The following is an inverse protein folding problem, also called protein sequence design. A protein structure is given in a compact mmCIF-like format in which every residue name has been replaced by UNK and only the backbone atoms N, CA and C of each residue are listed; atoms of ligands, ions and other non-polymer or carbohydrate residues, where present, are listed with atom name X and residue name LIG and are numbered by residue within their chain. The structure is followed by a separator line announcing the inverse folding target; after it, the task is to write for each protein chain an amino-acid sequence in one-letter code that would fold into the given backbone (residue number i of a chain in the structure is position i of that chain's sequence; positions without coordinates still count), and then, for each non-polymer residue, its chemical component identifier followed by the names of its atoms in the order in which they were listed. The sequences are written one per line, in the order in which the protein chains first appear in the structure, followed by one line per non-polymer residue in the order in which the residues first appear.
data_IF_987818755570
#
_entry.id   IF_987818755570
#
_cell.length_a   1.000
_cell.length_b   1.000
_cell.length_c   1.000
_cell.angle_alpha   90.00
_cell.angle_beta   90.00
_cell.angle_gamma   90.00
#
_symmetry.space_group_name_H-M   'P 1'
#
loop_
_entity.id
_entity.type
_entity.pdbx_description
1 polymer ?
#
# COMPACT_ATOMS: atom_id res chain seq x y z
N UNK A 1 -36.41 22.61 -56.73
CA UNK A 1 -36.46 23.15 -55.65
C UNK A 1 -35.97 21.51 -54.32
N UNK A 2 -36.28 20.51 -54.91
CA UNK A 2 -35.53 19.59 -53.72
C UNK A 2 -34.61 18.92 -54.21
N UNK A 3 -33.54 18.94 -54.71
CA UNK A 3 -32.44 18.64 -55.08
C UNK A 3 -31.53 19.53 -54.29
N UNK A 4 -31.77 20.87 -54.29
CA UNK A 4 -30.97 21.59 -53.15
C UNK A 4 -31.11 21.58 -51.90
N UNK A 5 -32.24 21.39 -51.56
CA UNK A 5 -32.52 20.89 -49.60
C UNK A 5 -31.78 19.45 -49.57
N UNK A 6 -31.69 18.49 -50.65
CA UNK A 6 -31.22 17.23 -50.24
C UNK A 6 -29.96 17.66 -50.39
N UNK A 7 -29.26 18.21 -51.38
CA UNK A 7 -27.60 18.33 -50.95
C UNK A 7 -27.10 19.04 -49.66
N UNK A 8 -28.06 20.40 -48.91
CA UNK A 8 -27.82 21.04 -48.15
C UNK A 8 -27.98 20.24 -46.75
N UNK A 9 -29.20 19.22 -46.67
CA UNK A 9 -28.86 18.32 -45.56
C UNK A 9 -27.98 16.92 -45.49
N UNK A 10 -27.41 16.67 -46.62
CA UNK A 10 -26.62 15.79 -46.80
C UNK A 10 -24.87 16.22 -46.25
N UNK A 11 -24.94 17.47 -46.59
CA UNK A 11 -23.85 18.42 -46.14
C UNK A 11 -23.55 18.71 -44.61
N UNK A 12 -24.76 19.27 -44.33
CA UNK A 12 -24.94 19.08 -42.36
C UNK A 12 -24.91 17.81 -41.77
N UNK A 13 -25.12 16.89 -42.40
CA UNK A 13 -25.09 15.58 -41.86
C UNK A 13 -23.72 15.39 -41.70
N UNK A 14 -23.13 15.44 -42.91
CA UNK A 14 -21.51 15.42 -43.24
C UNK A 14 -20.99 15.95 -42.10
N UNK A 15 -21.45 17.36 -42.60
CA UNK A 15 -20.63 18.29 -41.04
C UNK A 15 -20.94 18.13 -39.47
N UNK A 16 -21.84 17.51 -39.25
CA UNK A 16 -22.20 16.96 -37.83
C UNK A 16 -21.00 15.44 -37.56
N UNK A 17 -20.88 14.55 -38.51
CA UNK A 17 -20.05 13.51 -38.13
C UNK A 17 -18.72 14.06 -38.27
N UNK A 18 -18.32 14.88 -38.78
CA UNK A 18 -16.54 15.14 -38.96
C UNK A 18 -16.64 16.11 -37.66
N UNK A 19 -17.26 16.55 -36.85
CA UNK A 19 -17.34 18.05 -35.57
C UNK A 19 -17.37 16.73 -34.38
N UNK A 20 -18.31 15.10 -34.38
CA UNK A 20 -18.26 14.13 -33.56
C UNK A 20 -16.77 13.32 -33.41
N UNK A 21 -16.14 13.33 -34.38
CA UNK A 21 -14.80 12.55 -34.09
C UNK A 21 -13.89 13.32 -32.79
N UNK A 22 -14.62 12.88 -31.66
CA UNK A 22 -13.50 13.21 -30.16
C UNK A 22 -12.47 12.29 -31.25
N UNK A 23 -11.01 12.94 -31.09
CA UNK A 23 -9.56 12.25 -31.11
C UNK A 23 -10.09 11.29 -29.92
N UNK A 24 -10.02 10.19 -29.91
CA UNK A 24 -9.98 9.05 -28.77
C UNK A 24 -8.49 9.01 -28.92
N UNK A 25 -7.72 9.70 -27.96
CA UNK A 25 -6.22 9.65 -27.67
C UNK A 25 -6.71 8.11 -27.45
N UNK A 26 -5.35 6.89 -27.93
CA UNK A 26 -5.49 5.50 -27.83
C UNK A 26 -4.47 5.74 -26.66
N UNK A 27 -4.57 5.55 -25.32
CA UNK A 27 -4.34 5.66 -23.96
C UNK A 27 -2.66 5.04 -24.45
N UNK A 28 -1.35 4.67 -24.18
CA UNK A 28 -0.60 4.61 -24.45
C UNK A 28 -0.86 2.97 -23.15
N UNK A 29 0.41 1.99 -23.64
CA UNK A 29 0.72 0.95 -22.75
C UNK A 29 1.20 1.04 -21.98
N UNK A 30 2.44 1.82 -21.97
CA UNK A 30 3.97 2.63 -21.44
C UNK A 30 3.85 3.78 -21.81
N UNK A 31 4.01 4.72 -20.75
CA UNK A 31 4.03 6.38 -20.24
C UNK A 31 5.05 6.27 -19.52
N UNK A 32 5.62 7.42 -19.63
CA UNK A 32 6.91 7.93 -18.86
C UNK A 32 6.86 9.64 -18.00
N UNK A 33 7.38 9.52 -16.86
CA UNK A 33 7.45 10.75 -16.52
C UNK A 33 8.71 10.69 -15.99
N UNK A 34 9.15 12.72 -16.04
CA UNK A 34 10.44 12.85 -15.42
C UNK A 34 10.40 13.87 -14.94
N UNK A 35 11.31 14.29 -14.06
CA UNK A 35 11.79 15.58 -13.53
C UNK A 35 11.83 17.01 -14.17
N UNK A 36 11.71 16.62 -15.32
CA UNK A 36 12.07 18.17 -16.57
C UNK A 36 10.88 18.09 -17.71
N UNK A 37 9.75 16.86 -17.16
CA UNK A 37 8.59 16.94 -18.03
C UNK A 37 7.76 18.02 -17.70
N UNK A 38 6.62 17.93 -18.65
CA UNK A 38 5.50 18.75 -18.52
C UNK A 38 4.16 17.75 -18.70
N UNK A 39 2.90 17.95 -18.09
CA UNK A 39 1.93 17.13 -18.17
C UNK A 39 0.87 17.44 -19.12
N UNK A 40 1.31 18.63 -20.12
CA UNK A 40 1.14 19.00 -21.36
C UNK A 40 1.37 17.63 -22.72
N UNK A 41 2.89 17.06 -22.00
CA UNK A 41 3.15 16.11 -23.34
C UNK A 41 2.08 14.98 -23.18
N UNK A 42 2.34 13.61 -24.38
CA UNK A 42 1.83 12.61 -24.25
C UNK A 42 2.28 11.65 -23.43
N UNK A 43 3.07 12.07 -22.53
CA UNK A 43 3.81 10.89 -21.85
C UNK A 43 4.55 9.97 -22.76
N UNK A 44 5.11 10.55 -23.75
CA UNK A 44 6.33 9.57 -24.77
C UNK A 44 7.68 9.64 -23.82
N UNK A 45 8.19 8.47 -24.48
CA UNK A 45 10.07 8.74 -23.32
C UNK A 45 10.39 9.85 -24.17
N UNK A 46 9.80 10.61 -25.30
CA UNK A 46 11.05 12.07 -25.58
C UNK A 46 9.81 13.42 -25.19
N UNK A 47 8.99 13.04 -25.14
CA UNK A 47 7.94 13.91 -24.34
C UNK A 47 7.17 13.56 -22.80
N UNK A 48 7.96 13.22 -21.71
CA UNK A 48 7.50 12.86 -20.78
C UNK A 48 6.89 13.76 -19.95
N UNK A 49 5.73 13.08 -19.23
CA UNK A 49 5.04 13.68 -18.05
C UNK A 49 6.03 14.26 -16.74
N UNK A 50 4.99 15.17 -15.93
CA UNK A 50 5.70 15.48 -15.13
C UNK A 50 5.33 14.70 -13.49
N UNK A 51 4.39 14.60 -13.97
CA UNK A 51 3.51 14.00 -12.37
C UNK A 51 2.65 12.37 -12.85
N UNK A 52 3.07 11.73 -11.69
CA UNK A 52 2.17 10.72 -12.11
C UNK A 52 0.45 10.42 -12.19
N UNK A 53 0.25 11.87 -11.75
CA UNK A 53 -1.68 11.87 -12.03
C UNK A 53 -1.49 12.60 -13.58
N UNK A 54 -0.48 13.41 -14.24
CA UNK A 54 -0.76 13.23 -15.62
C UNK A 54 -0.61 12.36 -15.98
N UNK A 55 0.36 11.58 -15.95
CA UNK A 55 0.86 9.97 -16.91
C UNK A 55 -0.45 8.97 -16.60
N UNK A 56 -1.25 8.86 -15.87
CA UNK A 56 -2.34 7.84 -15.42
C UNK A 56 -3.13 7.90 -16.20
N UNK A 57 -3.87 9.18 -16.45
CA UNK A 57 -4.73 9.88 -17.35
C UNK A 57 -4.38 9.31 -19.09
N UNK A 58 -2.96 8.85 -19.13
CA UNK A 58 -2.80 8.83 -20.58
C UNK A 58 -1.89 7.79 -20.87
N UNK A 59 -2.07 6.63 -19.33
CA UNK A 59 -1.61 5.39 -19.80
C UNK A 59 -3.19 4.13 -19.66
N UNK A 60 -2.89 3.13 -20.30
CA UNK A 60 -4.13 2.15 -20.59
C UNK A 60 -3.73 1.62 -19.33
N UNK A 61 -5.04 0.75 -19.40
CA UNK A 61 -5.68 0.09 -18.19
C UNK A 61 -4.02 -1.23 -18.28
N UNK A 62 -3.62 -2.27 -17.11
CA UNK A 62 -2.85 -2.74 -17.26
C UNK A 62 -1.22 -2.62 -18.13
N UNK A 63 -1.64 -1.01 -18.38
CA UNK A 63 -0.07 -0.59 -18.91
C UNK A 63 0.61 -0.27 -17.54
N UNK A 64 1.71 0.44 -17.36
CA UNK A 64 3.02 0.62 -16.76
C UNK A 64 3.72 2.58 -17.03
N UNK A 65 3.69 3.18 -15.82
CA UNK A 65 4.51 4.35 -15.63
C UNK A 65 5.54 4.23 -15.46
N UNK A 66 6.43 4.77 -16.18
CA UNK A 66 8.20 4.54 -15.63
C UNK A 66 8.83 5.96 -15.50
N UNK A 67 9.57 5.93 -14.69
CA UNK A 67 10.26 7.18 -14.23
C UNK A 67 11.59 7.40 -15.12
N UNK A 68 11.84 8.52 -15.70
CA UNK A 68 12.89 8.07 -16.25
C UNK A 68 14.36 8.83 -15.84
N UNK A 69 13.85 9.89 -15.00
CA UNK A 69 15.33 10.45 -14.06
C UNK A 69 14.54 10.62 -12.43
N UNK A 70 15.34 11.16 -11.91
CA UNK A 70 15.07 11.33 -10.58
C UNK A 70 14.13 12.49 -10.43
N UNK A 71 12.77 12.41 -9.34
CA UNK A 71 12.60 13.57 -9.48
C UNK A 71 11.46 13.71 -8.26
N UNK A 72 10.61 14.21 -7.95
CA UNK A 72 9.46 14.74 -7.43
C UNK A 72 8.00 14.45 -8.18
N UNK A 73 7.05 13.88 -7.99
CA UNK A 73 5.99 13.03 -9.35
C UNK A 73 4.77 13.57 -8.21
N UNK A 74 4.83 13.93 -7.50
CA UNK A 74 3.60 14.25 -6.67
C UNK A 74 2.67 12.95 -6.56
N UNK A 75 1.49 13.26 -5.41
CA UNK A 75 0.84 11.71 -5.33
C UNK A 75 -0.14 11.50 -6.70
N UNK A 76 -0.51 10.35 -6.29
CA UNK A 76 -1.61 10.03 -7.86
C UNK A 76 -3.12 9.13 -6.85
N UNK A 77 -4.11 9.24 -7.80
CA UNK A 77 -5.33 8.41 -7.22
C UNK A 77 -5.52 7.40 -8.46
N UNK A 78 -5.12 6.14 -7.88
CA UNK A 78 -5.74 4.83 -9.47
C UNK A 78 -6.68 4.19 -9.19
N UNK A 79 -7.22 4.27 -10.49
CA UNK A 79 -8.64 3.80 -10.46
C UNK A 79 -8.64 2.85 -11.38
N UNK A 80 -7.56 2.11 -11.81
CA UNK A 80 -7.50 0.92 -12.77
C UNK A 80 -6.21 0.04 -12.74
N UNK A 81 -6.28 -1.06 -12.92
CA UNK A 81 -4.76 -1.89 -13.75
C UNK A 81 -3.84 -1.13 -13.36
N UNK A 82 -2.75 -0.89 -13.13
CA UNK A 82 -1.78 -0.42 -13.87
C UNK A 82 -0.28 -0.53 -13.00
N UNK A 83 0.90 -0.27 -13.59
CA UNK A 83 1.80 -0.83 -13.11
C UNK A 83 2.78 0.86 -12.48
N UNK A 84 3.40 1.12 -11.37
CA UNK A 84 4.14 2.49 -11.37
C UNK A 84 5.65 2.01 -11.15
N UNK A 85 6.33 1.99 -12.03
CA UNK A 85 8.16 1.55 -11.88
C UNK A 85 8.97 3.18 -11.44
N UNK A 86 9.36 2.85 -10.84
CA UNK A 86 10.58 3.63 -10.33
C UNK A 86 11.94 3.28 -10.41
N UNK A 87 12.18 2.31 -10.57
CA UNK A 87 13.16 1.15 -10.65
C UNK A 87 14.17 1.82 -11.49
N UNK A 88 15.48 1.78 -10.91
CA UNK A 88 16.82 2.31 -11.42
C UNK A 88 17.11 3.55 -11.24
N UNK A 89 16.32 4.56 -10.69
CA UNK A 89 15.68 5.88 -10.41
C UNK A 89 15.45 6.14 -8.71
N UNK A 90 15.39 7.48 -8.64
CA UNK A 90 15.19 8.41 -7.00
C UNK A 90 13.30 8.71 -7.82
N UNK A 91 12.29 7.89 -7.56
CA UNK A 91 11.35 8.18 -8.01
C UNK A 91 10.08 8.89 -6.57
N UNK A 92 10.44 9.70 -6.53
CA UNK A 92 9.74 10.66 -5.46
C UNK A 92 8.28 11.12 -5.63
N UNK A 93 7.40 10.35 -4.02
CA UNK A 93 6.21 11.23 -4.18
C UNK A 93 6.58 12.10 -2.64
N UNK A 94 6.22 13.54 -2.85
CA UNK A 94 6.24 14.59 -1.44
C UNK A 94 4.35 14.53 -1.52
N UNK A 95 3.94 14.20 -0.27
CA UNK A 95 3.00 13.86 -0.06
C UNK A 95 2.02 14.81 1.44
N UNK A 96 3.12 16.37 1.12
CA UNK A 96 2.92 17.35 2.52
C UNK A 96 1.15 17.63 2.54
N UNK A 97 0.45 17.30 3.81
CA UNK A 97 -0.86 17.39 3.81
C UNK A 97 -2.22 17.04 2.98
N UNK A 98 -1.38 15.94 2.48
CA UNK A 98 -2.37 14.73 1.49
C UNK A 98 -1.77 13.48 2.24
N UNK A 99 -2.70 12.22 0.81
CA UNK A 99 -2.53 11.13 0.99
C UNK A 99 -1.32 10.76 -0.49
N UNK A 100 -0.26 10.02 -0.06
CA UNK A 100 0.61 9.79 -1.51
C UNK A 100 0.07 9.23 -2.51
N UNK A 101 -0.38 8.11 -2.21
CA UNK A 101 -0.92 7.12 -3.45
C UNK A 101 -2.47 6.64 -2.61
N UNK A 102 -3.29 6.91 -3.49
CA UNK A 102 -4.81 6.41 -3.56
C UNK A 102 -5.44 5.54 -4.50
N UNK A 103 -5.32 4.27 -4.00
CA UNK A 103 -5.87 3.05 -4.63
C UNK A 103 -7.01 2.82 -4.32
N UNK A 104 -8.38 3.22 -5.50
CA UNK A 104 -9.57 3.15 -5.60
C UNK A 104 -10.23 2.84 -6.94
N UNK A 105 -10.17 1.59 -7.24
CA UNK A 105 -9.75 0.79 -8.59
C UNK A 105 -11.04 -0.24 -8.38
N UNK A 106 -11.29 -0.37 -10.12
CA UNK A 106 -12.46 -1.66 -9.67
C UNK A 106 -11.82 -2.62 -9.30
N UNK A 107 -12.78 -3.67 -8.85
CA UNK A 107 -13.21 -4.90 -7.74
C UNK A 107 -12.15 -6.03 -8.41
N UNK A 108 -11.75 -6.13 -9.65
CA UNK A 108 -10.41 -6.57 -10.57
C UNK A 108 -9.28 -6.59 -10.69
N UNK A 109 -9.22 -5.06 -10.39
CA UNK A 109 -8.09 -4.28 -10.56
C UNK A 109 -6.96 -4.58 -9.87
N UNK A 110 -5.35 -4.68 -10.48
CA UNK A 110 -4.34 -5.53 -9.84
C UNK A 110 -3.53 -3.74 -10.05
N UNK A 111 -2.76 -3.42 -8.86
CA UNK A 111 -2.23 -2.34 -8.51
C UNK A 111 -0.38 -2.76 -8.82
N UNK A 112 0.58 -2.68 -9.13
CA UNK A 112 1.81 -2.95 -8.72
C UNK A 112 2.36 -1.36 -8.55
N UNK A 113 3.43 -1.39 -7.48
CA UNK A 113 3.98 -0.19 -7.19
C UNK A 113 5.46 -0.26 -6.32
N UNK A 114 6.36 0.02 -7.32
CA UNK A 114 7.58 -0.64 -7.20
C UNK A 114 8.43 0.72 -7.28
N UNK A 115 9.68 0.16 -6.18
CA UNK A 115 10.99 1.11 -6.03
C UNK A 115 10.27 2.78 -5.84
N UNK A 116 9.28 3.39 -4.63
CA UNK A 116 9.37 4.48 -4.76
C UNK A 116 9.26 4.76 -3.58
N UNK A 117 9.91 5.93 -3.33
CA UNK A 117 10.07 7.18 -2.15
C UNK A 117 8.96 7.80 -1.98
N UNK A 118 7.98 7.52 -0.48
CA UNK A 118 6.80 8.19 -0.64
C UNK A 118 7.00 8.87 0.91
N UNK A 119 6.97 10.36 0.96
CA UNK A 119 7.43 10.92 2.15
C UNK A 119 5.83 11.82 2.34
N UNK A 120 5.59 11.75 3.38
CA UNK A 120 4.60 12.79 3.91
C UNK A 120 4.74 13.90 4.43
N UNK A 121 6.55 14.14 4.47
CA UNK A 121 6.96 15.51 5.38
C UNK A 121 6.32 15.86 6.57
N UNK A 122 5.80 14.88 7.49
CA UNK A 122 5.32 15.09 8.95
C UNK A 122 4.10 15.77 8.92
N UNK A 123 3.31 16.13 7.57
CA UNK A 123 1.78 17.06 7.39
C UNK A 123 1.11 15.59 6.77
N UNK A 124 1.32 14.86 5.83
CA UNK A 124 0.46 13.97 5.22
C UNK A 124 -0.21 13.01 5.96
N UNK A 125 -1.07 12.52 5.40
CA UNK A 125 -2.38 11.69 5.71
C UNK A 125 -1.83 10.39 6.00
N UNK A 126 -1.85 9.62 5.02
CA UNK A 126 -1.40 8.25 4.38
C UNK A 126 -0.70 7.95 3.53
N UNK A 127 0.69 7.07 3.25
CA UNK A 127 1.52 6.89 2.28
C UNK A 127 0.75 6.33 1.63
N UNK A 128 0.75 4.86 1.68
CA UNK A 128 -0.47 4.62 0.42
C UNK A 128 -2.07 3.87 1.22
N UNK A 129 -2.74 4.39 0.34
CA UNK A 129 -4.38 4.30 1.02
C UNK A 129 -4.92 3.32 -0.40
N UNK A 130 -5.25 2.08 0.68
CA UNK A 130 -6.33 1.42 -0.35
C UNK A 130 -7.59 0.92 0.06
N UNK A 131 -8.51 1.75 -0.40
CA UNK A 131 -10.23 1.96 -0.46
C UNK A 131 -10.80 0.82 -1.51
N UNK A 132 -10.22 0.50 -2.94
CA UNK A 132 -11.04 -0.68 -3.60
C UNK A 132 -9.77 -1.12 -4.47
N UNK A 133 -10.29 -1.85 -4.69
CA UNK A 133 -9.28 -2.64 -6.03
C UNK A 133 -9.21 -3.86 -5.95
N UNK A 134 -8.49 -5.16 -6.54
CA UNK A 134 -8.55 -6.78 -5.63
C UNK A 134 -7.20 -6.52 -5.29
N UNK A 135 -6.03 -6.65 -5.65
CA UNK A 135 -4.69 -6.58 -5.44
C UNK A 135 -3.75 -5.17 -5.27
N UNK A 136 -3.04 -4.78 -4.26
CA UNK A 136 -2.18 -3.87 -4.36
C UNK A 136 -0.49 -4.77 -3.86
N UNK A 137 0.71 -4.54 -4.85
CA UNK A 137 1.81 -5.19 -4.78
C UNK A 137 2.60 -4.01 -4.52
N UNK A 138 2.99 -3.97 -3.37
CA UNK A 138 4.21 -2.92 -3.03
C UNK A 138 5.91 -3.49 -2.80
N UNK A 139 6.50 -3.42 -3.34
CA UNK A 139 8.07 -3.71 -3.71
C UNK A 139 9.23 -2.52 -3.99
N UNK A 140 9.85 -3.08 -2.65
CA UNK A 140 11.33 -2.04 -2.82
C UNK A 140 10.62 -0.54 -2.40
N UNK A 141 9.71 -0.21 -1.44
CA UNK A 141 9.68 1.23 -1.51
C UNK A 141 9.60 1.42 -0.33
N UNK A 142 10.36 2.75 -0.05
CA UNK A 142 10.19 3.89 1.04
C UNK A 142 9.25 4.50 1.54
N UNK A 143 8.58 4.24 2.81
CA UNK A 143 6.88 5.36 3.16
C UNK A 143 7.65 5.32 4.21
N UNK A 144 7.69 6.67 4.33
CA UNK A 144 8.04 7.39 5.39
C UNK A 144 7.13 8.89 6.15
N UNK A 145 6.75 9.27 7.32
CA UNK A 145 6.63 10.89 8.03
C UNK A 145 5.22 11.40 7.79
N UNK A 146 4.03 10.41 7.69
CA UNK A 146 2.94 10.54 7.94
C UNK A 146 2.32 10.67 9.02
N UNK A 147 1.56 11.71 9.16
CA UNK A 147 0.49 11.62 11.02
C UNK A 147 -0.28 10.45 10.84
N UNK A 148 -0.70 9.65 9.67
CA UNK A 148 -1.54 8.37 10.29
C UNK A 148 -0.56 7.12 9.61
N UNK A 149 -0.81 6.81 9.15
CA UNK A 149 -0.48 5.20 8.53
C UNK A 149 0.36 5.46 7.23
N UNK A 150 1.52 4.44 7.33
CA UNK A 150 2.43 4.43 6.15
C UNK A 150 1.24 3.36 5.00
N UNK A 151 1.09 2.44 5.16
CA UNK A 151 -0.11 1.69 4.33
C UNK A 151 -0.90 1.35 5.72
N UNK A 152 -2.18 2.14 5.30
CA UNK A 152 -3.71 2.12 5.27
C UNK A 152 -4.48 1.42 4.29
N UNK A 153 -5.33 -0.13 4.45
CA UNK A 153 -6.14 -0.87 3.54
C UNK A 153 -7.17 -0.41 4.83
N UNK A 154 -8.65 0.33 4.26
CA UNK A 154 -9.55 0.81 4.65
C UNK A 154 -10.86 0.19 3.55
N UNK A 155 -10.94 -0.85 3.22
CA UNK A 155 -11.91 -1.50 2.39
C UNK A 155 -13.02 -1.80 2.79
N UNK A 156 -13.90 -1.77 1.96
CA UNK A 156 -15.84 -2.22 2.45
C UNK A 156 -15.44 -3.65 1.71
N UNK A 157 -14.56 -3.94 1.06
CA UNK A 157 -14.55 -5.65 0.66
C UNK A 157 -12.92 -6.01 1.03
N UNK A 158 -13.03 -7.40 0.80
CA UNK A 158 -12.01 -8.20 0.55
C UNK A 158 -10.84 -7.58 -0.67
N UNK A 159 -10.03 -7.87 -0.23
CA UNK A 159 -8.98 -7.61 -1.00
C UNK A 159 -7.12 -8.23 -0.96
N UNK A 160 -6.33 -8.33 -1.67
CA UNK A 160 -5.18 -8.77 -1.58
C UNK A 160 -3.99 -7.81 -1.21
N UNK A 161 -3.18 -7.31 -0.22
CA UNK A 161 -1.49 -7.06 -0.19
C UNK A 161 -1.09 -7.34 -0.14
N UNK A 162 0.27 -7.08 -1.15
CA UNK A 162 1.50 -8.06 -0.85
C UNK A 162 2.59 -7.02 -0.55
N UNK A 163 3.60 -6.84 0.73
CA UNK A 163 4.63 -5.89 0.53
C UNK A 163 6.05 -6.43 0.75
N UNK A 164 6.45 -6.40 0.02
CA UNK A 164 8.02 -7.27 -0.11
C UNK A 164 9.27 -6.07 0.17
N UNK A 165 10.37 -6.16 0.74
CA UNK A 165 11.40 -5.75 0.59
C UNK A 165 11.36 -4.45 0.56
N UNK A 166 10.70 -4.22 1.77
CA UNK A 166 9.95 -2.27 1.69
C UNK A 166 10.40 -1.67 3.40
N UNK A 167 10.32 -0.65 3.34
CA UNK A 167 10.71 0.19 4.70
C UNK A 167 9.67 0.91 4.94
N UNK A 168 9.08 1.17 6.25
CA UNK A 168 8.07 2.00 6.49
C UNK A 168 8.35 2.41 8.22
N UNK A 169 8.23 3.58 8.53
CA UNK A 169 8.45 4.28 9.38
C UNK A 169 8.21 6.15 9.34
N UNK A 170 8.70 5.60 10.89
CA UNK A 170 7.70 7.49 11.26
C UNK A 170 6.52 8.24 10.61
N UNK A 171 5.59 7.42 10.96
CA UNK A 171 4.30 6.92 10.62
C UNK A 171 3.20 7.50 11.92
N UNK A 172 2.73 8.58 12.56
CA UNK A 172 2.22 8.39 13.90
C UNK A 172 1.24 7.32 14.56
N UNK A 173 0.45 6.85 13.35
CA UNK A 173 -1.01 5.43 14.15
C UNK A 173 -0.30 4.54 13.43
N UNK A 174 0.18 4.23 12.76
CA UNK A 174 1.08 2.81 12.07
C UNK A 174 1.77 2.55 11.25
N UNK A 175 2.43 1.28 11.09
CA UNK A 175 3.22 1.30 9.30
C UNK A 175 2.31 0.36 8.83
N UNK A 176 1.82 -0.64 8.66
CA UNK A 176 1.11 -1.14 7.66
C UNK A 176 0.09 -1.57 8.53
N UNK A 177 -1.25 -0.98 8.36
CA UNK A 177 -2.58 -1.12 9.45
C UNK A 177 -4.22 -1.59 8.23
N UNK A 178 -4.74 -2.83 8.29
CA UNK A 178 -6.15 -2.89 7.97
C UNK A 178 -6.99 -3.01 8.89
N UNK A 179 -7.85 -2.14 8.22
CA UNK A 179 -9.13 -1.85 9.21
C UNK A 179 -10.68 -2.18 8.16
N UNK A 180 -10.72 -3.39 7.93
CA UNK A 180 -11.55 -3.91 7.27
C UNK A 180 -13.06 -3.87 7.45
N UNK A 181 -14.17 -3.16 7.02
CA UNK A 181 -15.42 -2.96 7.66
C UNK A 181 -16.13 -4.47 6.99
N UNK A 182 -15.85 -5.05 5.84
CA UNK A 182 -16.54 -6.17 5.34
C UNK A 182 -15.71 -6.94 3.95
N UNK A 183 -16.13 -8.44 4.02
CA UNK A 183 -15.18 -9.21 3.28
C UNK A 183 -13.68 -9.66 4.12
N UNK A 184 -12.52 -10.42 3.60
CA UNK A 184 -11.72 -10.67 4.23
C UNK A 184 -10.50 -9.95 3.56
N UNK A 185 -9.66 -9.46 4.23
CA UNK A 185 -8.17 -8.49 3.48
C UNK A 185 -6.94 -9.78 3.84
N UNK A 186 -6.19 -10.44 2.61
CA UNK A 186 -4.92 -10.90 3.21
C UNK A 186 -4.06 -9.84 2.63
N UNK A 187 -3.00 -10.32 3.59
CA UNK A 187 -1.52 -9.69 3.53
C UNK A 187 -0.37 -10.55 3.77
N UNK A 188 -0.09 -10.25 2.52
CA UNK A 188 1.61 -11.59 2.61
C UNK A 188 2.37 -10.09 2.77
N UNK A 189 3.61 -10.38 3.33
CA UNK A 189 4.54 -9.22 4.11
C UNK A 189 6.10 -10.01 4.36
N UNK A 190 6.50 -10.04 3.44
CA UNK A 190 8.32 -10.24 3.15
C UNK A 190 9.08 -9.42 3.63
N UNK A 191 10.19 -9.91 4.27
CA UNK A 191 11.73 -9.01 4.31
C UNK A 191 11.14 -7.43 4.56
N UNK A 192 10.31 -6.92 5.17
CA UNK A 192 9.91 -6.05 5.63
C UNK A 192 9.81 -5.22 6.61
N UNK A 193 10.55 -3.85 6.76
CA UNK A 193 11.28 -3.29 8.27
C UNK A 193 9.48 -1.87 8.06
N UNK A 194 8.96 -2.43 9.40
CA UNK A 194 8.75 -1.25 9.80
C UNK A 194 9.21 -0.28 11.84
N UNK A 195 9.34 1.03 11.77
CA UNK A 195 9.69 1.78 12.54
C UNK A 195 9.37 2.30 12.74
N UNK A 196 9.48 3.09 14.29
CA UNK A 196 9.09 4.52 14.81
C UNK A 196 7.46 4.83 14.66
N UNK A 197 6.27 4.19 14.62
CA UNK A 197 4.75 4.16 14.62
C UNK A 197 4.49 3.40 16.01
N UNK A 198 3.23 3.89 16.15
CA UNK A 198 2.43 3.70 17.31
C UNK A 198 2.37 2.17 17.15
N UNK A 199 1.78 1.83 16.03
CA UNK A 199 1.90 -0.09 16.07
C UNK A 199 2.35 -0.14 14.46
N UNK A 200 3.46 -1.37 14.46
CA UNK A 200 4.25 -1.91 13.54
C UNK A 200 2.98 -2.12 12.59
N UNK A 201 2.58 -3.16 12.49
CA UNK A 201 1.86 -4.25 11.91
C UNK A 201 0.89 -4.74 12.14
N UNK A 202 -0.33 -3.96 11.94
CA UNK A 202 -1.57 -4.16 12.68
C UNK A 202 -2.96 -4.63 11.72
N UNK A 203 -3.16 -6.22 11.99
CA UNK A 203 -4.54 -6.84 11.68
C UNK A 203 -5.64 -6.28 12.38
N UNK A 204 -6.70 -5.71 11.70
CA UNK A 204 -8.19 -5.62 12.71
C UNK A 204 -8.83 -6.78 11.79
N UNK A 205 -10.49 -6.22 12.43
CA UNK A 205 -11.28 -7.61 12.22
C UNK A 205 -11.10 -7.68 10.47
N UNK A 206 -11.13 -8.65 9.96
CA UNK A 206 -11.49 -9.04 8.68
C UNK A 206 -10.02 -9.46 8.22
N UNK A 207 -9.13 -9.20 9.00
CA UNK A 207 -7.71 -8.97 8.23
C UNK A 207 -6.72 -10.48 8.99
N UNK A 208 -6.05 -10.85 7.72
CA UNK A 208 -4.88 -11.97 8.14
C UNK A 208 -3.88 -11.45 7.21
N UNK A 209 -3.28 -11.49 8.35
CA UNK A 209 -1.06 -11.10 7.67
C UNK A 209 -0.40 -12.43 7.79
N UNK A 210 0.17 -13.13 6.81
CA UNK A 210 1.17 -13.70 6.72
C UNK A 210 2.49 -12.63 6.97
N UNK A 211 3.26 -12.96 7.67
CA UNK A 211 4.73 -12.00 7.53
C UNK A 211 5.97 -12.59 7.94
N UNK A 212 6.55 -12.52 6.94
CA UNK A 212 7.87 -13.24 6.92
C UNK A 212 9.13 -12.29 6.93
N UNK A 213 10.78 -12.80 7.56
CA UNK A 213 11.63 -12.27 7.25
C UNK A 213 11.72 -10.81 7.98
N UNK A 214 10.69 -10.74 8.66
CA UNK A 214 10.06 -8.62 8.91
C UNK A 214 10.14 -8.58 10.20
N UNK A 215 10.49 -7.13 10.38
CA UNK A 215 10.93 -6.28 11.60
C UNK A 215 10.02 -5.19 11.79
N UNK A 216 9.74 -5.07 13.28
CA UNK A 216 8.96 -4.31 14.04
C UNK A 216 10.17 -3.58 15.07
N UNK A 217 10.49 -2.30 15.06
CA UNK A 217 10.95 -1.80 15.94
C UNK A 217 10.95 -0.35 16.34
N UNK A 218 11.01 -0.10 17.69
CA UNK A 218 10.50 1.13 18.08
C UNK A 218 9.30 1.73 17.96
N UNK A 219 8.30 0.47 17.90
CA UNK A 219 6.63 0.90 18.17
C UNK A 219 5.97 1.26 19.03
N UNK A 220 5.61 2.53 19.63
CA UNK A 220 5.11 3.38 20.82
C UNK A 220 3.87 1.69 21.51
N UNK A 221 2.59 1.24 20.75
CA UNK A 221 2.17 0.02 21.40
C UNK A 221 2.58 -0.98 21.32
N UNK A 222 2.59 -1.59 20.12
CA UNK A 222 2.68 -3.09 19.85
C UNK A 222 3.55 -2.61 17.99
N UNK A 223 4.99 -3.79 18.37
CA UNK A 223 5.17 -4.14 17.06
C UNK A 223 4.29 -4.87 16.14
N UNK A 224 3.98 -6.28 16.56
CA UNK A 224 2.70 -7.11 15.64
C UNK A 224 1.44 -7.18 16.46
N UNK A 225 -0.14 -6.63 15.97
CA UNK A 225 -1.09 -6.80 17.02
C UNK A 225 -2.22 -7.49 15.68
N UNK A 226 -2.66 -8.25 16.84
CA UNK A 226 -4.15 -8.61 16.01
C UNK A 226 -4.93 -7.93 16.79
N UNK A 227 -5.96 -7.36 16.41
CA UNK A 227 -7.03 -6.64 16.67
C UNK A 227 -8.36 -6.84 16.81
N UNK A 228 -9.40 -7.47 16.75
CA UNK A 228 -10.28 -8.24 16.61
C UNK A 228 -10.81 -9.34 16.47
N UNK A 229 -12.28 -9.88 16.30
CA UNK A 229 -12.78 -11.06 16.55
C UNK A 229 -12.08 -12.40 15.25
N UNK A 230 -11.45 -11.78 14.05
CA UNK A 230 -11.46 -12.56 12.83
C UNK A 230 -10.01 -12.07 12.36
N UNK A 231 -9.83 -11.07 13.18
CA UNK A 231 -8.33 -10.65 13.11
C UNK A 231 -6.90 -11.64 13.32
N UNK A 232 -6.23 -12.26 12.08
CA UNK A 232 -5.17 -12.79 12.40
C UNK A 232 -4.07 -12.63 11.99
N UNK A 233 -2.72 -12.83 13.03
CA UNK A 233 -1.16 -12.59 12.37
C UNK A 233 -0.39 -14.06 12.85
N UNK A 234 0.16 -14.03 11.50
CA UNK A 234 0.77 -15.16 11.45
C UNK A 234 2.29 -14.66 11.39
N UNK A 235 3.54 -14.99 12.48
CA UNK A 235 4.47 -14.66 11.98
C UNK A 235 5.59 -16.04 11.97
N UNK A 236 6.25 -15.62 10.60
CA UNK A 236 7.45 -16.65 10.74
C UNK A 236 9.02 -16.15 10.72
N UNK A 237 9.41 -16.38 11.17
CA UNK A 237 11.27 -15.83 11.47
C UNK A 237 11.53 -13.94 11.32
N UNK A 238 10.55 -13.32 12.00
CA UNK A 238 9.90 -12.08 12.47
C UNK A 238 11.49 -11.73 13.72
N UNK A 239 11.22 -10.37 13.59
CA UNK A 239 11.70 -9.75 15.12
C UNK A 239 10.82 -8.65 15.30
N UNK A 240 10.47 -8.43 16.46
CA UNK A 240 10.27 -7.67 17.57
C UNK A 240 10.79 -7.01 18.13
N UNK A 241 11.41 -5.64 18.95
CA UNK A 241 12.30 -5.37 19.30
C UNK A 241 12.29 -3.60 19.93
N UNK A 242 12.47 -3.85 21.34
CA UNK A 242 12.59 -1.69 21.23
C UNK A 242 10.31 -1.04 21.05
N UNK A 243 9.37 -2.04 21.36
CA UNK A 243 8.55 -1.93 20.98
C UNK A 243 8.01 -1.46 22.66
N UNK A 244 6.13 -0.81 22.61
CA UNK A 244 5.68 -0.79 23.80
C UNK A 244 5.46 -2.68 24.64
N UNK A 245 5.08 -3.21 23.67
CA UNK A 245 4.81 -4.50 23.45
C UNK A 245 5.46 -5.21 22.23
N UNK A 246 5.79 -6.89 22.16
CA UNK A 246 6.78 -6.95 20.92
C UNK A 246 5.77 -7.50 20.23
N UNK A 247 4.56 -8.67 20.59
CA UNK A 247 3.16 -9.06 20.24
C UNK A 247 2.09 -8.83 20.66
N UNK A 248 1.13 -8.27 20.77
CA UNK A 248 0.37 -8.40 21.28
C UNK A 248 -1.02 -8.78 20.45
N UNK A 249 -2.47 -9.51 20.89
CA UNK A 249 -3.96 -9.89 20.87
C UNK A 249 -4.59 -8.94 21.73
N UNK A 250 -5.76 -8.97 21.09
CA UNK A 250 -6.59 -7.94 21.73
C UNK A 250 -8.04 -8.69 21.16
N UNK A 251 -9.15 -8.09 21.68
CA UNK A 251 -10.69 -8.51 21.10
C UNK A 251 -10.87 -9.67 20.40
N UNK A 252 -10.26 -10.58 20.90
CA UNK A 252 -10.49 -12.21 20.52
C UNK A 252 -9.20 -12.08 19.43
N UNK A 253 -8.90 -11.31 18.62
CA UNK A 253 -7.33 -11.35 17.44
C UNK A 253 -6.65 -13.02 18.01
N UNK A 254 -5.78 -13.30 17.25
CA UNK A 254 -4.93 -14.05 16.90
C UNK A 254 -3.70 -13.96 16.57
N UNK A 255 -2.41 -14.07 17.43
CA UNK A 255 -1.21 -14.10 16.72
C UNK A 255 -0.31 -15.42 16.69
N UNK A 256 0.52 -15.93 15.66
CA UNK A 256 0.96 -17.58 15.65
C UNK A 256 2.81 -17.06 15.53
N UNK A 257 3.11 -17.52 16.27
CA UNK A 257 4.87 -17.06 15.92
C UNK A 257 5.61 -18.70 15.97
N UNK A 258 6.49 -18.47 14.90
CA UNK A 258 7.20 -19.77 14.40
C UNK A 258 8.77 -18.98 14.32
N UNK A 259 9.93 -19.61 14.40
CA UNK A 259 10.97 -18.90 14.34
C UNK A 259 11.39 -17.31 14.87
N UNK A 260 10.82 -16.69 15.46
CA UNK A 260 10.44 -15.50 15.74
C UNK A 260 11.45 -14.74 16.81
N UNK A 261 12.08 -13.67 16.61
CA UNK A 261 12.85 -13.34 18.14
C UNK A 261 11.52 -12.08 18.29
N UNK A 262 11.63 -11.83 19.93
CA UNK A 262 10.75 -11.20 20.65
C UNK A 262 11.47 -10.74 21.87
N UNK A 263 12.28 -9.29 21.67
CA UNK A 263 13.29 -9.21 22.91
C UNK A 263 13.19 -7.64 22.90
N UNK A 264 13.96 -7.14 24.57
CA UNK A 264 13.98 -5.87 24.67
C UNK A 264 12.74 -5.00 24.53
N UNK A 265 11.32 -4.81 24.52
CA UNK A 265 10.13 -4.33 24.29
C UNK A 265 10.08 -3.78 26.25
N UNK A 266 9.21 -2.89 25.62
CA UNK A 266 9.35 -1.77 26.93
C UNK A 266 8.14 -2.32 27.81
N UNK A 267 7.47 -3.03 27.64
CA UNK A 267 6.50 -3.35 28.43
C UNK A 267 6.18 -4.93 28.69
N UNK A 268 5.74 -6.19 27.48
CA UNK A 268 5.98 -6.46 27.18
C UNK A 268 6.17 -7.76 25.84
N UNK A 269 7.03 -8.69 26.14
CA UNK A 269 7.05 -9.33 25.26
C UNK A 269 5.98 -9.84 24.25
N UNK A 270 5.55 -11.04 24.74
CA UNK A 270 3.83 -10.82 24.83
C UNK A 270 2.57 -11.11 25.42
N UNK A 271 1.83 -9.74 24.66
CA UNK A 271 0.78 -9.23 26.17
C UNK A 271 -0.66 -9.96 25.48
N UNK A 272 -1.25 -10.76 25.84
CA UNK A 272 -2.31 -11.43 25.67
C UNK A 272 -3.71 -10.31 26.37
N UNK A 273 -4.37 -9.16 25.57
CA UNK A 273 -5.07 -8.55 26.36
C UNK A 273 -6.30 -9.19 25.69
N UNK A 274 -6.74 -10.48 25.87
CA UNK A 274 -7.80 -10.86 25.34
C UNK A 274 -8.10 -11.56 23.72
N UNK A 275 -7.09 -12.15 23.28
CA UNK A 275 -7.27 -12.75 22.31
C UNK A 275 -6.41 -13.94 22.34
N UNK A 276 -5.86 -14.47 21.42
CA UNK A 276 -4.67 -16.00 21.30
C UNK A 276 -3.90 -15.70 21.42
N UNK A 277 -2.52 -16.15 21.27
CA UNK A 277 -1.26 -16.00 21.16
C UNK A 277 -0.73 -17.65 21.41
N UNK A 278 -0.13 -17.89 19.63
CA UNK A 278 0.07 -19.57 19.75
C UNK A 278 1.51 -19.43 19.25
N UNK A 279 2.22 -20.26 19.58
CA UNK A 279 3.60 -20.62 20.03
C UNK A 279 3.92 -22.25 19.01
N UNK A 280 4.90 -22.11 18.11
CA UNK A 280 5.43 -23.47 17.83
C UNK A 280 6.57 -23.45 18.99
N UNK A 281 6.75 -23.19 19.68
CA UNK A 281 7.95 -23.26 21.02
C UNK A 281 9.49 -23.31 20.40
N UNK A 282 9.36 -22.83 19.21
CA UNK A 282 11.03 -22.72 18.35
C UNK A 282 11.07 -21.15 18.69
N UNK A 283 10.58 -20.32 19.31
CA UNK A 283 10.82 -18.58 19.19
C UNK A 283 11.44 -18.62 20.20
N UNK A 284 12.70 -16.79 20.12
CA UNK A 284 13.44 -16.19 21.75
C UNK A 284 12.67 -15.31 21.74
N UNK A 285 12.03 -15.43 22.92
CA UNK A 285 11.51 -14.58 23.92
C UNK A 285 11.96 -14.22 25.13
N UNK A 286 12.96 -13.05 25.41
CA UNK A 286 13.81 -12.78 26.10
C UNK A 286 14.20 -11.61 26.36
N UNK A 287 14.51 -10.83 27.33
CA UNK A 287 14.65 -9.60 28.01
C UNK A 287 13.79 -8.16 28.12
N UNK A 288 12.35 -8.73 27.75
CA UNK A 288 11.13 -8.29 28.05
C UNK A 288 11.01 -8.13 29.47
N UNK A 289 10.66 -6.92 30.46
CA UNK A 289 9.84 -6.97 31.29
C UNK A 289 9.00 -7.77 32.12
N UNK A 290 7.99 -8.08 31.29
CA UNK A 290 7.04 -9.12 31.35
C UNK A 290 6.70 -10.13 30.21
N UNK A 291 5.86 -11.04 30.27
CA UNK A 291 5.71 -11.73 28.78
C UNK A 291 4.50 -12.54 29.47
N UNK A 292 2.98 -12.62 28.67
CA UNK A 292 1.86 -13.47 28.84
C UNK A 292 2.65 -15.07 28.42
N UNK A 293 2.20 -16.01 28.62
CA UNK A 293 2.63 -17.47 27.79
C UNK A 293 1.75 -17.77 26.82
N UNK A 294 2.07 -17.97 26.13
CA UNK A 294 1.40 -18.29 24.71
C UNK A 294 0.77 -19.63 24.99
N UNK A 295 -0.04 -20.25 24.07
CA UNK A 295 -0.43 -22.20 24.03
C UNK A 295 0.46 -22.05 22.86
N UNK A 296 1.44 -23.18 23.25
CA UNK A 296 2.03 -24.69 22.45
C UNK A 296 1.57 -25.27 21.71
N UNK A 297 1.71 -24.96 20.43
CA UNK A 297 1.52 -25.38 19.21
C UNK A 297 1.91 -26.88 18.22
N UNK A 298 1.76 -27.68 18.24
CA UNK A 298 2.37 -28.56 17.36
C UNK A 298 2.72 -28.12 16.13
N UNK A 299 3.78 -28.16 15.41
CA UNK A 299 4.13 -28.19 13.63
C UNK A 299 3.69 -29.31 12.93
N UNK A 300 2.08 -28.76 12.45
CA UNK A 300 2.09 -30.37 11.03
C UNK A 300 2.84 -29.76 10.37
#
# INVERSE_FOLDING_TARGET
MNKFKFAINTFGLCLLLLVGSSMAQAQATRTWVSGVGDDVNPCSRTAPCKTFAGAISKTAACGEISVLDPGGFGGVTITKSITINGEGTLAGILAAGTWGVTVNAGASDNIYLKNLDINGACTGIDGIRFLAGNTVIVEKCRIWAFTNMGINVSKTAGGFLSVTNSNVSNCVQGGIVSTTTAGTVRADIDNTKVFGCTNGYKAGSNSQFTIKDSTASGCGTAGFLASGATAVVNMDSCVATHNGNGVRVELSGVARLGASTVSNNITKGLDNGGGTIESYSDNYVRGNPASDAPTAVAKT
#
